data_IF_242983296977
#
_entry.id   IF_242983296977
#
_cell.length_a   1.000
_cell.length_b   1.000
_cell.length_c   1.000
_cell.angle_alpha   90.00
_cell.angle_beta   90.00
_cell.angle_gamma   90.00
#
_symmetry.space_group_name_H-M   'P 1'
#
loop_
_entity.id
_entity.type
_entity.pdbx_description
1 polymer ?
#
# COMPACT_ATOMS: atom_id res chain seq x y z
N UNK A 1 -21.01 25.55 -28.69
CA UNK A 1 -21.58 24.42 -27.66
C UNK A 1 -21.02 23.21 -27.72
N UNK A 2 -21.09 22.49 -28.46
CA UNK A 2 -20.70 21.09 -29.14
C UNK A 2 -19.49 20.94 -28.77
N UNK A 3 -18.05 21.55 -29.23
CA UNK A 3 -17.16 21.34 -29.99
C UNK A 3 -16.03 21.78 -27.75
N UNK A 4 -17.02 22.29 -27.05
CA UNK A 4 -16.75 22.79 -25.47
C UNK A 4 -17.35 21.37 -24.90
N UNK A 5 -18.36 20.78 -24.71
CA UNK A 5 -18.84 19.89 -24.42
C UNK A 5 -17.80 18.39 -24.87
N UNK A 6 -17.46 18.66 -25.88
CA UNK A 6 -16.77 17.21 -26.30
C UNK A 6 -15.36 17.23 -25.90
N UNK A 7 -14.41 18.86 -25.99
CA UNK A 7 -13.50 18.55 -24.89
C UNK A 7 -13.31 18.47 -23.64
N UNK A 8 -14.93 19.05 -23.29
CA UNK A 8 -14.74 18.66 -21.62
C UNK A 8 -15.25 17.40 -20.91
N UNK A 9 -15.96 16.59 -22.04
CA UNK A 9 -15.72 14.73 -22.01
C UNK A 9 -14.67 14.40 -22.02
N UNK A 10 -13.58 14.86 -23.21
CA UNK A 10 -12.44 14.00 -23.25
C UNK A 10 -11.70 14.33 -22.30
N UNK A 11 -11.31 15.23 -21.46
CA UNK A 11 -10.79 16.09 -20.61
C UNK A 11 -11.34 15.14 -19.09
N UNK A 12 -12.05 14.76 -18.72
CA UNK A 12 -12.46 14.23 -17.89
C UNK A 12 -12.50 11.87 -18.13
N UNK A 13 -12.71 11.71 -19.52
CA UNK A 13 -11.81 10.66 -19.79
C UNK A 13 -10.62 10.14 -19.55
N UNK A 14 -10.20 11.04 -19.92
CA UNK A 14 -8.13 10.88 -19.74
C UNK A 14 -7.93 11.38 -18.68
N UNK A 15 -8.63 11.74 -17.17
CA UNK A 15 -8.64 12.44 -16.46
C UNK A 15 -9.01 10.73 -15.54
N UNK A 16 -10.36 10.25 -15.42
CA UNK A 16 -10.46 8.82 -15.26
C UNK A 16 -9.45 7.73 -15.71
N UNK A 17 -9.00 8.00 -16.79
CA UNK A 17 -7.86 7.06 -17.47
C UNK A 17 -6.55 6.74 -16.56
N UNK A 18 -6.61 8.34 -16.09
CA UNK A 18 -5.17 8.17 -15.44
C UNK A 18 -4.89 7.95 -14.39
N UNK A 19 -6.27 8.13 -13.49
CA UNK A 19 -6.28 7.56 -11.87
C UNK A 19 -6.84 6.11 -11.78
N UNK A 20 -7.28 5.69 -12.66
CA UNK A 20 -7.30 4.30 -12.44
C UNK A 20 -6.03 3.46 -12.96
N UNK A 21 -4.84 4.38 -13.84
CA UNK A 21 -3.64 3.88 -13.89
C UNK A 21 -2.73 3.94 -12.20
N UNK A 22 -3.16 5.44 -12.16
CA UNK A 22 -2.21 5.56 -10.06
C UNK A 22 -3.14 4.69 -9.40
N UNK A 23 -4.23 4.28 -9.75
CA UNK A 23 -5.03 3.32 -8.31
C UNK A 23 -4.22 1.82 -8.62
N UNK A 24 -3.80 1.23 -9.47
CA UNK A 24 -3.22 0.25 -10.33
C UNK A 24 -1.62 -0.04 -10.04
N UNK A 25 -1.19 1.42 -10.29
CA UNK A 25 0.29 1.42 -9.70
C UNK A 25 0.61 1.48 -8.35
N UNK A 26 -0.54 2.51 -7.28
CA UNK A 26 -0.06 2.15 -6.04
C UNK A 26 -0.67 0.67 -5.80
N UNK A 27 -1.17 -0.07 -6.10
CA UNK A 27 -1.40 -1.20 -5.39
C UNK A 27 -0.16 -2.08 -5.80
N UNK A 28 -0.05 -2.00 -7.14
CA UNK A 28 1.41 -3.19 -7.09
C UNK A 28 2.77 -2.59 -6.48
N UNK A 29 3.09 -1.04 -6.33
CA UNK A 29 3.75 -0.51 -5.54
C UNK A 29 3.99 -1.10 -4.02
N UNK A 30 2.53 -1.15 -3.85
CA UNK A 30 2.19 -1.22 -2.02
C UNK A 30 2.72 -3.05 -2.21
N UNK A 31 2.33 -4.16 -3.00
CA UNK A 31 2.31 -5.38 -3.02
C UNK A 31 4.00 -5.30 -3.21
N UNK A 32 4.41 -4.66 -3.81
CA UNK A 32 6.23 -4.90 -4.33
C UNK A 32 7.31 -4.40 -2.08
N UNK A 33 6.67 -3.20 -2.26
CA UNK A 33 6.64 -2.94 -0.80
C UNK A 33 6.67 -3.99 0.54
N UNK A 34 5.66 -4.60 0.52
CA UNK A 34 4.93 -5.61 1.41
C UNK A 34 5.85 -7.17 1.27
N UNK A 35 5.95 -7.54 -0.09
CA UNK A 35 7.32 -8.29 -0.14
C UNK A 35 8.48 -8.08 0.48
N UNK A 36 8.73 -7.09 -0.06
CA UNK A 36 10.56 -7.06 0.66
C UNK A 36 10.37 -6.66 2.14
N UNK A 37 9.50 -6.03 2.77
CA UNK A 37 9.54 -5.96 4.14
C UNK A 37 9.29 -7.24 5.18
N UNK A 38 8.60 -8.46 4.47
CA UNK A 38 8.08 -9.29 4.96
C UNK A 38 9.12 -9.99 4.33
N UNK A 39 9.72 -10.18 3.46
CA UNK A 39 11.26 -11.13 3.20
C UNK A 39 11.98 -10.43 4.38
N UNK A 40 12.13 -9.16 3.97
CA UNK A 40 13.23 -8.79 5.15
C UNK A 40 13.12 -8.54 6.65
N UNK A 41 12.61 -8.05 7.21
CA UNK A 41 12.04 -7.45 8.43
C UNK A 41 10.73 -8.66 9.15
N UNK A 42 9.91 -8.82 8.52
CA UNK A 42 9.22 -9.74 9.83
C UNK A 42 8.75 -11.37 9.36
N UNK A 43 9.96 -11.88 8.28
CA UNK A 43 10.48 -13.59 8.49
C UNK A 43 11.50 -13.37 9.84
N UNK A 44 12.04 -12.29 10.34
CA UNK A 44 12.29 -12.60 11.40
C UNK A 44 11.36 -13.18 12.96
N UNK A 45 11.89 -13.87 13.65
CA UNK A 45 11.05 -14.79 14.77
C UNK A 45 10.55 -13.44 15.89
N UNK A 46 11.55 -12.44 15.87
CA UNK A 46 11.55 -11.67 16.93
C UNK A 46 10.10 -11.01 16.73
N UNK A 47 9.85 -10.61 15.39
CA UNK A 47 8.46 -10.05 14.72
C UNK A 47 7.26 -10.62 15.07
N UNK A 48 7.33 -12.12 15.19
CA UNK A 48 6.29 -13.14 14.83
C UNK A 48 5.85 -13.69 16.36
N UNK A 49 6.91 -13.65 17.46
CA UNK A 49 6.59 -13.67 19.04
C UNK A 49 6.13 -12.40 19.49
N UNK A 50 6.56 -11.28 19.33
CA UNK A 50 6.45 -10.38 20.19
C UNK A 50 5.56 -8.98 19.48
N UNK A 51 5.46 -8.90 17.99
CA UNK A 51 4.92 -7.74 17.61
C UNK A 51 3.84 -8.26 16.43
N UNK A 52 2.68 -9.92 16.60
CA UNK A 52 1.72 -10.18 16.23
C UNK A 52 0.94 -9.08 15.27
N UNK A 53 0.15 -8.04 15.68
CA UNK A 53 0.18 -7.36 15.02
C UNK A 53 0.62 -6.74 14.41
N UNK A 54 1.47 -6.01 14.26
CA UNK A 54 2.51 -5.58 13.43
C UNK A 54 2.84 -6.90 11.60
N UNK A 55 2.95 -8.16 12.10
CA UNK A 55 2.90 -8.86 11.30
C UNK A 55 1.83 -9.20 10.60
N UNK A 56 0.67 -9.63 11.42
CA UNK A 56 -1.15 -9.75 10.99
C UNK A 56 -1.27 -8.67 9.82
N UNK A 57 -1.19 -7.23 10.44
CA UNK A 57 -0.73 -6.06 9.46
C UNK A 57 -0.25 -6.28 8.11
N UNK A 58 1.23 -6.50 8.02
CA UNK A 58 2.19 -6.40 6.56
C UNK A 58 1.03 -7.65 6.07
N UNK A 59 0.33 -8.82 6.68
CA UNK A 59 0.33 -9.79 5.71
C UNK A 59 -1.05 -9.41 4.99
N UNK A 60 -2.00 -8.97 5.94
CA UNK A 60 -3.72 -8.10 5.58
C UNK A 60 -3.01 -7.32 4.37
N UNK A 61 -2.51 -6.38 4.03
CA UNK A 61 -1.49 -5.46 2.95
C UNK A 61 -1.50 -5.99 2.07
N UNK A 62 -0.62 -7.14 2.45
CA UNK A 62 0.45 -7.88 1.16
C UNK A 62 -0.74 -9.09 0.30
N UNK A 63 -1.94 -9.31 0.84
CA UNK A 63 -2.96 -9.97 0.66
C UNK A 63 -3.96 -9.41 -0.38
N UNK A 64 -3.94 -8.06 0.46
CA UNK A 64 -5.18 -7.44 -0.78
C UNK A 64 -4.60 -6.45 -1.70
N UNK A 65 -3.61 -6.27 -1.57
CA UNK A 65 -2.64 -5.22 -2.20
C UNK A 65 -2.28 -6.62 -3.46
N UNK A 66 -2.12 -7.75 -3.36
CA UNK A 66 -1.79 -8.86 -4.15
C UNK A 66 -3.71 -9.22 -4.91
N UNK A 67 -4.94 -9.00 -4.38
CA UNK A 67 -5.87 -9.58 -4.11
C UNK A 67 -6.25 -8.25 -5.37
N UNK A 68 -6.44 -6.99 -5.00
CA UNK A 68 -6.18 -5.47 -6.24
C UNK A 68 -5.27 -5.53 -7.08
N UNK A 69 -4.42 -5.51 -7.49
CA UNK A 69 -3.76 -6.10 -8.74
C UNK A 69 -4.27 -7.03 -9.25
N UNK A 70 -4.32 -8.34 -8.93
CA UNK A 70 -4.91 -9.35 -9.96
C UNK A 70 -6.27 -8.65 -10.62
N UNK A 71 -7.04 -7.79 -9.54
CA UNK A 71 -8.65 -7.35 -10.16
C UNK A 71 -8.46 -6.63 -11.24
N UNK A 72 -7.10 -5.76 -11.25
CA UNK A 72 -6.85 -4.88 -12.62
C UNK A 72 -6.43 -5.66 -13.73
N UNK A 73 -5.66 -6.56 -13.43
CA UNK A 73 -5.60 -7.36 -14.96
C UNK A 73 -6.15 -8.09 -15.37
N UNK A 74 -6.92 -8.54 -14.50
CA UNK A 74 -8.71 -9.40 -14.63
C UNK A 74 -9.35 -8.46 -15.91
N UNK A 75 -9.19 -6.94 -15.51
CA UNK A 75 -10.20 -5.96 -15.77
C UNK A 75 -9.95 -5.96 -17.24
N UNK A 76 -8.40 -5.33 -17.10
CA UNK A 76 -7.85 -4.98 -18.65
C UNK A 76 -7.54 -6.05 -19.93
N UNK A 77 -7.43 -7.71 -18.83
CA UNK A 77 -6.98 -8.51 -19.79
C UNK A 77 -8.45 -9.19 -20.58
N UNK A 78 -9.49 -9.30 -19.85
CA UNK A 78 -10.42 -10.10 -19.89
C UNK A 78 -11.75 -9.30 -20.31
N UNK A 79 -12.37 -8.98 -21.03
CA UNK A 79 -13.23 -8.05 -21.86
C UNK A 79 -14.15 -7.81 -20.51
N UNK A 80 -14.04 -6.33 -20.23
CA UNK A 80 -15.16 -5.93 -18.62
C UNK A 80 -16.72 -6.59 -18.37
N UNK A 81 -16.30 -7.05 -17.10
CA UNK A 81 -18.01 -7.73 -17.25
C UNK A 81 -18.35 -7.62 -15.82
N UNK A 82 -19.29 -7.73 -15.53
CA UNK A 82 -20.43 -7.22 -14.35
C UNK A 82 -19.30 -7.82 -12.66
N UNK A 83 -19.10 -9.45 -13.18
CA UNK A 83 -18.04 -9.91 -12.06
C UNK A 83 -16.69 -9.07 -11.77
N UNK A 84 -16.10 -8.59 -12.88
CA UNK A 84 -14.61 -8.41 -12.86
C UNK A 84 -14.86 -6.69 -12.30
N UNK A 85 -15.81 -5.97 -12.65
CA UNK A 85 -16.42 -4.93 -11.70
C UNK A 85 -16.35 -5.25 -10.39
N UNK A 86 -17.42 -5.96 -9.60
CA UNK A 86 -17.47 -6.62 -8.70
C UNK A 86 -16.49 -6.82 -7.58
N UNK A 87 -15.55 -7.61 -8.24
CA UNK A 87 -14.30 -8.37 -7.83
C UNK A 87 -13.44 -6.84 -7.72
N UNK A 88 -13.12 -6.30 -8.24
CA UNK A 88 -12.59 -5.24 -8.19
C UNK A 88 -12.86 -4.18 -7.33
N UNK A 89 -14.09 -4.07 -7.33
CA UNK A 89 -14.76 -3.05 -5.81
C UNK A 89 -14.50 -3.58 -4.36
N UNK A 90 -14.53 -4.87 -4.51
CA UNK A 90 -14.33 -5.84 -3.03
C UNK A 90 -12.87 -5.68 -3.10
N UNK A 91 -11.90 -5.69 -3.38
CA UNK A 91 -10.50 -5.77 -3.49
C UNK A 91 -10.37 -4.43 -2.91
N UNK A 92 -10.55 -3.07 -3.64
CA UNK A 92 -11.14 -1.84 -3.47
C UNK A 92 -11.35 -1.71 -1.70
N UNK A 93 -12.69 -2.76 -1.72
CA UNK A 93 -12.94 -2.52 0.10
C UNK A 93 -11.88 -2.45 0.96
N UNK A 94 -11.09 -4.43 0.58
CA UNK A 94 -10.37 -5.04 1.51
C UNK A 94 -9.13 -4.47 1.43
N UNK A 95 -8.44 -3.58 0.61
CA UNK A 95 -7.42 -2.86 0.27
C UNK A 95 -7.47 -1.88 0.97
N UNK A 96 -8.61 -1.28 1.35
CA UNK A 96 -8.78 0.08 2.17
C UNK A 96 -8.56 -0.14 3.59
N UNK A 97 -9.60 -1.31 4.36
CA UNK A 97 -9.54 -1.88 5.30
C UNK A 97 -8.79 -1.73 5.84
N UNK A 98 -7.50 -2.70 5.22
CA UNK A 98 -6.51 -4.03 5.58
C UNK A 98 -4.76 -2.01 5.60
N UNK A 99 -5.48 -1.13 4.58
CA UNK A 99 -4.14 -0.34 5.44
C UNK A 99 -4.86 0.88 5.84
N UNK A 100 -6.15 0.85 6.24
CA UNK A 100 -6.52 2.14 7.66
C UNK A 100 -6.11 1.11 8.74
N UNK A 101 -5.85 -0.82 9.26
CA UNK A 101 -5.37 -1.49 10.06
C UNK A 101 -4.17 -0.85 10.17
N UNK A 102 -3.39 -1.09 8.82
CA UNK A 102 -1.56 -1.03 8.73
C UNK A 102 -1.53 0.08 9.56
N UNK A 103 -1.99 1.69 9.26
CA UNK A 103 -1.85 2.84 10.13
C UNK A 103 -2.15 2.97 11.41
N UNK A 104 -2.82 2.21 12.11
CA UNK A 104 -3.72 2.04 12.98
C UNK A 104 -2.43 1.75 14.08
N UNK A 105 -2.00 0.16 13.53
CA UNK A 105 -0.73 -0.57 14.30
C UNK A 105 0.22 0.29 14.28
N UNK A 106 0.57 0.95 12.89
CA UNK A 106 2.18 1.70 13.02
C UNK A 106 1.83 2.67 13.58
N UNK A 107 0.65 3.35 14.24
CA UNK A 107 1.00 4.23 15.50
C UNK A 107 1.15 3.96 16.18
N UNK A 108 0.27 2.95 16.98
CA UNK A 108 0.38 2.45 18.15
C UNK A 108 1.76 1.55 18.67
N UNK A 109 2.64 1.37 17.70
CA UNK A 109 3.97 0.68 17.52
C UNK A 109 4.99 1.40 18.27
N UNK A 110 5.50 0.68 19.42
CA UNK A 110 6.29 1.81 20.02
C UNK A 110 7.86 1.57 18.97
N UNK A 111 8.45 2.55 18.46
CA UNK A 111 10.04 2.23 17.70
C UNK A 111 11.04 2.13 18.14
N UNK A 112 10.92 2.48 19.78
CA UNK A 112 12.22 2.54 20.48
C UNK A 112 12.34 0.97 21.37
N UNK A 113 11.08 0.66 21.52
CA UNK A 113 10.88 -1.33 22.10
C UNK A 113 10.92 -2.17 20.83
N UNK A 114 10.61 -1.54 19.49
CA UNK A 114 11.04 -2.84 18.20
C UNK A 114 12.84 -2.78 18.52
N UNK A 115 13.37 -1.76 18.10
CA UNK A 115 14.68 -1.34 17.96
C UNK A 115 15.23 -2.34 19.26
N UNK A 116 14.95 -2.13 20.71
CA UNK A 116 15.67 -2.67 21.75
C UNK A 116 15.20 -4.25 21.67
N UNK A 117 14.39 -4.42 21.01
CA UNK A 117 14.13 -6.34 20.97
C UNK A 117 14.90 -6.72 19.79
N UNK A 118 14.90 -5.88 18.37
CA UNK A 118 16.13 -6.43 17.84
C UNK A 118 17.45 -6.81 18.07
N UNK A 119 18.35 -5.45 19.13
CA UNK A 119 19.52 -5.45 19.52
C UNK A 119 19.80 -6.42 20.11
N UNK A 120 18.13 -6.74 20.96
CA UNK A 120 18.35 -7.89 22.37
C UNK A 120 18.97 -9.10 21.60
N UNK A 121 18.58 -9.60 20.52
CA UNK A 121 18.46 -10.81 19.71
C UNK A 121 19.07 -10.68 18.34
N UNK A 122 20.07 -9.92 18.72
CA UNK A 122 20.98 -9.77 17.13
C UNK A 122 21.95 -11.16 16.68
N UNK A 123 22.77 -11.45 18.56
CA UNK A 123 23.69 -11.95 18.22
C UNK A 123 23.30 -13.60 18.27
N UNK A 124 21.64 -13.76 18.30
CA UNK A 124 21.24 -15.30 18.37
C UNK A 124 20.16 -15.75 17.34
N UNK A 125 20.52 -14.95 15.95
CA UNK A 125 19.58 -14.79 14.97
C UNK A 125 20.32 -14.68 13.58
N UNK A 126 20.23 -15.66 12.75
CA UNK A 126 20.81 -15.73 11.29
C UNK A 126 20.93 -14.70 10.63
N UNK A 127 20.05 -13.46 10.93
CA UNK A 127 19.46 -12.14 10.53
C UNK A 127 20.96 -11.60 11.11
N UNK A 128 21.64 -11.37 12.35
CA UNK A 128 22.32 -10.36 12.81
C UNK A 128 23.63 -10.86 11.88
N UNK A 129 24.46 -12.45 11.77
CA UNK A 129 25.09 -12.27 11.05
C UNK A 129 25.38 -12.19 9.75
N UNK A 130 23.94 -12.16 9.16
CA UNK A 130 23.83 -11.73 7.46
C UNK A 130 23.55 -10.60 6.94
N UNK A 131 23.22 -9.45 8.73
CA UNK A 131 23.68 -8.05 8.35
C UNK A 131 24.86 -7.67 8.78
N UNK A 132 25.89 -7.92 9.29
CA UNK A 132 26.97 -8.36 9.67
C UNK A 132 27.98 -8.54 8.15
N UNK A 133 27.72 -9.21 7.63
CA UNK A 133 28.71 -9.75 6.70
C UNK A 133 27.66 -8.94 5.14
N UNK A 134 26.33 -8.50 4.93
CA UNK A 134 26.16 -7.32 3.86
C UNK A 134 26.68 -6.40 4.40
N UNK A 135 27.05 -5.87 4.80
CA UNK A 135 27.41 -4.00 5.43
C UNK A 135 28.81 -4.56 6.26
N UNK A 136 29.69 -5.78 6.20
CA UNK A 136 30.84 -5.61 6.54
C UNK A 136 31.29 -5.26 7.69
N UNK A 137 30.66 -5.18 8.89
CA UNK A 137 30.80 -5.02 10.33
C UNK A 137 30.80 -6.32 11.15
N UNK A 138 31.21 -5.72 12.48
CA UNK A 138 31.65 -7.00 13.20
C UNK A 138 31.23 -7.36 14.82
N UNK A 139 30.17 -6.21 14.45
CA UNK A 139 29.57 -5.92 16.01
C UNK A 139 28.07 -5.19 15.65
N UNK A 140 27.28 -5.47 16.96
CA UNK A 140 26.14 -4.37 16.83
C UNK A 140 26.17 -3.60 17.10
N UNK A 141 27.11 -2.64 17.38
CA UNK A 141 28.15 -1.18 17.72
C UNK A 141 28.02 -0.47 16.43
N UNK A 142 29.42 -1.88 15.81
CA UNK A 142 29.33 -1.55 14.25
C UNK A 142 28.49 -0.43 13.32
N UNK A 143 27.76 -1.88 13.43
CA UNK A 143 26.11 -2.13 12.60
C UNK A 143 25.17 -1.32 12.87
N UNK A 144 25.52 -0.18 14.26
CA UNK A 144 24.30 0.31 14.57
C UNK A 144 24.04 2.09 13.40
N UNK A 145 24.89 2.36 13.11
CA UNK A 145 25.00 3.49 12.01
C UNK A 145 23.50 3.09 11.15
N UNK A 146 24.07 1.88 10.55
CA UNK A 146 23.38 1.17 9.54
C UNK A 146 21.93 0.19 9.83
N UNK A 147 22.12 -0.07 10.92
CA UNK A 147 20.68 -0.83 11.33
C UNK A 147 19.96 0.64 11.64
N UNK A 148 20.47 1.64 12.46
CA UNK A 148 19.22 2.93 13.04
C UNK A 148 18.88 3.31 11.30
N UNK A 149 19.55 3.51 10.30
CA UNK A 149 19.45 4.09 9.17
C UNK A 149 18.30 3.15 8.31
N UNK A 150 18.74 1.77 8.10
CA UNK A 150 17.68 1.04 8.13
C UNK A 150 16.35 1.21 8.70
N UNK A 151 16.10 1.33 9.82
CA UNK A 151 14.95 1.43 10.87
C UNK A 151 14.22 2.67 10.58
N UNK A 152 14.98 3.99 10.44
CA UNK A 152 14.46 5.05 10.52
C UNK A 152 13.81 4.92 8.80
N UNK A 153 14.37 4.29 7.74
CA UNK A 153 14.01 4.14 6.30
C UNK A 153 12.73 3.30 6.47
N UNK A 154 12.13 2.44 7.18
CA UNK A 154 11.39 1.74 7.53
C UNK A 154 10.21 2.39 8.41
N UNK A 155 10.36 2.70 9.02
CA UNK A 155 9.48 3.32 10.47
C UNK A 155 8.86 4.77 10.38
N UNK A 156 9.99 5.97 9.77
CA UNK A 156 10.05 7.43 9.34
C UNK A 156 9.05 7.66 8.60
N UNK A 157 9.46 7.08 7.60
CA UNK A 157 9.41 7.11 5.56
C UNK A 157 7.90 5.97 5.52
N UNK A 158 7.19 5.75 7.01
CA UNK A 158 6.03 4.95 6.95
C UNK A 158 6.02 3.24 5.76
N UNK A 159 7.11 2.84 6.13
CA UNK A 159 7.25 1.93 4.93
C UNK A 159 7.61 2.01 3.34
N UNK A 160 7.49 3.91 3.11
CA UNK A 160 7.37 4.09 1.93
C UNK A 160 5.69 3.68 1.46
N UNK A 161 4.81 3.26 2.01
CA UNK A 161 3.50 3.46 1.87
C UNK A 161 2.58 4.05 1.80
N UNK A 162 3.18 5.22 2.29
CA UNK A 162 2.23 6.92 2.63
C UNK A 162 1.96 7.56 1.46
N UNK A 163 2.79 7.53 0.53
CA UNK A 163 2.62 7.81 -0.62
C UNK A 163 1.66 7.34 -0.95
N UNK A 164 1.96 6.38 -1.78
CA UNK A 164 1.02 5.31 -3.11
C UNK A 164 -0.46 5.07 -2.46
N UNK A 165 -0.29 4.95 -0.97
CA UNK A 165 -1.80 4.95 -0.11
C UNK A 165 -2.17 6.38 -0.61
N UNK A 166 -1.43 7.01 -0.34
CA UNK A 166 -2.51 8.69 -0.82
C UNK A 166 -2.58 8.95 -1.69
N UNK A 167 -2.14 8.43 -2.96
CA UNK A 167 -2.71 8.52 -5.05
C UNK A 167 -3.93 7.52 -4.86
N UNK A 168 -4.02 6.28 -4.34
CA UNK A 168 -4.71 5.68 -4.02
C UNK A 168 -6.24 5.84 -3.16
N UNK A 169 -6.01 6.08 -2.37
CA UNK A 169 -7.58 7.36 -1.77
C UNK A 169 -7.68 8.66 -2.67
N UNK A 170 -6.89 9.17 -3.08
CA UNK A 170 -6.82 10.49 -4.16
C UNK A 170 -8.00 10.13 -5.31
N UNK A 171 -7.71 8.96 -5.52
CA UNK A 171 -8.44 8.27 -7.02
C UNK A 171 -9.42 7.90 -6.66
N UNK A 172 -9.84 7.02 -5.24
CA UNK A 172 -11.32 6.80 -5.11
C UNK A 172 -12.32 7.50 -4.56
N UNK A 173 -11.52 9.06 -3.52
CA UNK A 173 -12.37 10.18 -3.31
C UNK A 173 -12.45 11.02 -4.93
N UNK A 174 -12.21 10.79 -6.01
CA UNK A 174 -12.48 11.69 -6.75
C UNK A 174 -13.18 10.70 -7.86
N UNK A 175 -13.11 9.66 -7.43
CA UNK A 175 -14.07 9.15 -8.50
C UNK A 175 -15.99 9.10 -7.79
N UNK A 176 -16.12 8.43 -6.13
CA UNK A 176 -17.04 9.63 -5.61
C UNK A 176 -17.46 10.32 -6.27
N UNK A 177 -16.43 11.44 -6.19
CA UNK A 177 -16.88 13.32 -6.40
C UNK A 177 -17.82 13.58 -7.92
N UNK A 178 -17.04 12.37 -8.91
CA UNK A 178 -17.49 12.16 -10.07
C UNK A 178 -18.71 11.70 -10.44
N UNK A 179 -18.45 10.95 -9.64
CA UNK A 179 -20.17 9.89 -9.48
C UNK A 179 -21.48 10.58 -9.52
N UNK A 180 -21.07 11.96 -8.12
CA UNK A 180 -22.39 12.68 -7.69
C UNK A 180 -22.08 13.44 -8.80
N UNK A 181 -21.30 14.15 -9.14
CA UNK A 181 -21.14 15.17 -9.92
C UNK A 181 -22.52 14.76 -11.25
N UNK A 182 -22.03 13.83 -11.58
CA UNK A 182 -22.65 12.99 -13.39
C UNK A 182 -23.99 13.17 -12.68
N UNK A 183 -24.50 12.03 -11.50
CA UNK A 183 -25.96 11.85 -10.78
C UNK A 183 -26.70 13.57 -10.88
N UNK A 184 -26.10 13.93 -10.27
CA UNK A 184 -26.48 15.55 -9.62
C UNK A 184 -27.25 16.21 -11.14
N UNK A 185 -25.88 16.31 -12.45
CA UNK A 185 -26.02 16.80 -13.58
C UNK A 185 -27.24 15.72 -14.56
N UNK A 186 -27.53 14.53 -14.05
CA UNK A 186 -28.25 13.57 -15.21
C UNK A 186 -29.48 14.37 -14.98
N UNK A 187 -29.95 14.29 -13.57
CA UNK A 187 -30.98 14.65 -12.91
C UNK A 187 -31.67 16.31 -13.44
N UNK A 188 -30.84 17.12 -13.28
CA UNK A 188 -30.75 18.57 -14.18
C UNK A 188 -31.49 18.58 -15.59
N UNK A 189 -30.61 18.05 -16.31
CA UNK A 189 -30.44 17.87 -17.89
C UNK A 189 -31.92 17.01 -18.45
N UNK A 190 -32.32 15.87 -17.55
CA UNK A 190 -32.99 15.31 -18.17
C UNK A 190 -34.90 15.09 -17.52
N UNK A 191 -34.35 16.51 -16.67
CA UNK A 191 -36.27 17.42 -16.00
C UNK A 191 -35.77 18.49 -16.26
N UNK A 192 -35.49 19.13 -17.52
CA UNK A 192 -35.68 20.00 -18.55
C UNK A 192 -36.50 19.86 -19.97
#
# INVERSE_FOLDING_TARGET
MGAVLNILQLVIVLLCFLLSIFEALSAFIIFCIEIFIFVQVMSIPIFQNNQNDLYISSILMLVSSFMLCLSYILEWSIKSSKIVHALRNISNLFFSAAAIYHLIVMKKTNKAEILSNVLATWGTSDYGENFENKYKCTSVTDCMPEIEKSFKKVFDTGRGIKTPLGFFWASIIFYGILSVFLLISSKYIFNM
#
